data_IF_152928911950
#
_entry.id   IF_152928911950
#
_cell.length_a   1.000
_cell.length_b   1.000
_cell.length_c   1.000
_cell.angle_alpha   90.00
_cell.angle_beta   90.00
_cell.angle_gamma   90.00
#
_symmetry.space_group_name_H-M   'P 1'
#
loop_
_entity.id
_entity.type
_entity.pdbx_description
1 polymer ?
#
# COMPACT_ATOMS: atom_id res chain seq x y z
N UNK A 1 -13.08 -7.64 8.88
CA UNK A 1 -11.59 -6.98 9.13
C UNK A 1 -11.78 -6.38 7.61
N UNK A 2 -11.46 -5.64 7.15
CA UNK A 2 -11.21 -5.05 6.29
C UNK A 2 -10.08 -4.49 5.57
N UNK A 3 -8.93 -4.83 4.57
CA UNK A 3 -7.99 -4.33 4.22
C UNK A 3 -7.58 -3.98 3.23
N UNK A 4 -7.47 -2.68 2.86
CA UNK A 4 -7.04 -2.00 1.51
C UNK A 4 -5.70 -1.88 1.02
N UNK A 5 -5.58 -2.44 0.05
CA UNK A 5 -4.73 -2.86 -0.59
C UNK A 5 -4.04 -1.18 -2.03
N UNK A 6 -3.10 -0.28 -1.92
CA UNK A 6 -2.76 0.73 -2.65
C UNK A 6 -1.41 0.33 -3.04
N UNK A 7 -1.51 0.45 -4.63
CA UNK A 7 -0.14 0.64 -5.05
C UNK A 7 0.33 -0.13 -6.63
N UNK A 8 0.95 0.11 -6.89
CA UNK A 8 1.30 -0.46 -8.67
C UNK A 8 2.55 0.40 -9.49
N UNK A 9 2.41 -0.01 -10.35
CA UNK A 9 2.57 1.03 -11.39
C UNK A 9 1.59 1.43 -12.69
N UNK A 10 2.34 2.32 -14.07
CA UNK A 10 1.17 2.07 -14.83
C UNK A 10 1.31 0.37 -16.20
N UNK A 11 2.44 -0.17 -15.32
CA UNK A 11 2.25 -1.66 -16.27
C UNK A 11 1.71 -2.33 -15.35
N UNK A 12 0.55 -2.95 -15.91
CA UNK A 12 -0.13 -4.40 -15.54
C UNK A 12 0.96 -5.23 -15.11
N UNK A 13 0.44 -6.01 -13.99
CA UNK A 13 1.09 -6.76 -13.37
C UNK A 13 3.01 -6.57 -12.59
N UNK A 14 3.14 -5.32 -11.97
CA UNK A 14 4.17 -5.03 -11.85
C UNK A 14 4.62 -5.18 -10.39
N UNK A 15 5.79 -5.79 -10.26
CA UNK A 15 6.48 -5.80 -8.81
C UNK A 15 5.52 -5.74 -8.02
N UNK A 16 5.31 -4.12 -7.55
CA UNK A 16 4.92 -3.72 -6.78
C UNK A 16 3.51 -4.29 -6.34
N UNK A 17 2.92 -4.31 -7.65
CA UNK A 17 1.44 -4.27 -7.47
C UNK A 17 1.19 -5.85 -6.93
N UNK A 18 2.33 -6.58 -7.44
CA UNK A 18 2.21 -8.01 -6.86
C UNK A 18 2.43 -8.48 -5.72
N UNK A 19 3.46 -7.75 -4.79
CA UNK A 19 4.00 -7.60 -3.48
C UNK A 19 2.74 -7.35 -2.76
N UNK A 20 2.23 -5.88 -2.64
CA UNK A 20 0.73 -5.35 -1.97
C UNK A 20 -0.66 -6.84 -2.29
N UNK A 21 -0.21 -7.45 -3.55
CA UNK A 21 -1.74 -8.66 -3.64
C UNK A 21 -0.98 -9.39 -2.62
N UNK A 22 0.00 -10.04 -3.14
CA UNK A 22 0.78 -11.19 -1.96
C UNK A 22 0.77 -10.81 -0.38
N UNK A 23 0.93 -9.67 -0.09
CA UNK A 23 0.52 -9.51 1.84
C UNK A 23 -1.58 -8.98 1.79
N UNK A 24 -1.74 -8.84 0.90
CA UNK A 24 -3.18 -9.27 0.86
C UNK A 24 -4.16 -10.30 0.78
N UNK A 25 -3.46 -11.23 0.04
CA UNK A 25 -3.42 -12.75 -0.09
C UNK A 25 -3.44 -13.62 1.42
N UNK A 26 -2.18 -13.23 1.56
CA UNK A 26 -1.77 -13.81 3.59
C UNK A 26 -2.53 -12.98 4.16
N UNK A 27 -3.46 -11.65 4.40
CA UNK A 27 -4.14 -11.41 5.43
C UNK A 27 -5.17 -11.81 4.88
N UNK A 28 -6.08 -12.39 3.47
CA UNK A 28 -7.25 -12.85 3.50
C UNK A 28 -7.18 -14.40 3.97
N UNK A 29 -5.96 -15.39 4.00
CA UNK A 29 -6.03 -16.64 4.23
C UNK A 29 -6.23 -16.24 5.84
N UNK A 30 -5.95 -15.93 6.37
CA UNK A 30 -5.71 -15.35 7.72
C UNK A 30 -7.62 -14.68 7.64
N UNK A 31 -8.39 -14.42 7.35
CA UNK A 31 -9.72 -14.01 7.42
C UNK A 31 -10.37 -12.71 7.06
N UNK A 32 -9.17 -11.89 6.71
CA UNK A 32 -9.73 -10.71 6.17
C UNK A 32 -10.23 -10.54 5.04
N UNK A 33 -11.25 -9.39 5.38
CA UNK A 33 -11.76 -9.33 3.15
C UNK A 33 -10.80 -8.38 3.00
N UNK A 34 -10.39 -8.36 1.88
CA UNK A 34 -9.38 -7.91 1.07
C UNK A 34 -9.82 -6.67 -0.35
N UNK A 35 -9.41 -5.38 -0.49
CA UNK A 35 -9.60 -4.66 -1.92
C UNK A 35 -8.21 -4.27 -2.13
N UNK A 36 -8.22 -4.11 -3.80
CA UNK A 36 -6.76 -4.13 -4.24
C UNK A 36 -7.53 -2.48 -5.05
N UNK A 37 -6.63 -1.67 -4.86
CA UNK A 37 -6.63 -0.38 -5.86
C UNK A 37 -5.58 -0.28 -7.00
N UNK A 38 -5.10 -1.38 -7.60
CA UNK A 38 -4.07 -1.78 -8.33
C UNK A 38 -3.68 -0.47 -9.57
N UNK A 39 -2.04 -0.73 -10.08
CA UNK A 39 -2.12 0.27 -11.52
C UNK A 39 -2.96 0.51 -12.29
N UNK A 40 -3.81 -0.02 -12.59
CA UNK A 40 -5.09 0.45 -13.46
C UNK A 40 -6.32 1.38 -12.76
N UNK A 41 -6.54 0.73 -11.45
CA UNK A 41 -7.46 1.84 -10.92
C UNK A 41 -6.55 3.37 -10.74
N UNK A 42 -5.14 3.25 -10.07
CA UNK A 42 -4.66 4.19 -9.80
C UNK A 42 -4.32 5.25 -11.06
N UNK A 43 -4.04 4.62 -12.26
CA UNK A 43 -4.08 5.77 -13.10
C UNK A 43 -5.77 6.34 -13.74
N UNK A 44 -6.63 5.89 -13.64
CA UNK A 44 -7.71 6.23 -14.19
C UNK A 44 -7.73 7.36 -13.09
N UNK A 45 -7.50 7.72 -11.60
CA UNK A 45 -7.46 9.12 -11.14
C UNK A 45 -6.96 9.94 -11.11
N UNK A 46 -8.07 11.27 -11.60
CA UNK A 46 -7.51 12.70 -12.17
C UNK A 46 -6.27 13.09 -10.82
N UNK A 47 -5.13 13.72 -11.16
CA UNK A 47 -4.84 14.77 -10.33
C UNK A 47 -5.41 14.86 -9.08
N UNK A 48 -5.06 15.40 -8.06
CA UNK A 48 -6.06 15.85 -7.06
C UNK A 48 -5.95 17.11 -6.94
N UNK A 49 -7.52 17.90 -6.53
CA UNK A 49 -7.21 19.44 -6.66
C UNK A 49 -8.09 19.48 -5.07
N UNK A 50 -7.32 20.54 -4.08
CA UNK A 50 -7.51 20.63 -2.94
C UNK A 50 -8.70 21.65 -3.01
N UNK A 51 -9.32 22.53 -4.34
CA UNK A 51 -9.91 23.06 -5.00
C UNK A 51 -11.34 22.84 -4.67
N UNK A 52 -11.07 21.67 -5.32
CA UNK A 52 -12.55 21.07 -6.11
C UNK A 52 -13.36 20.01 -4.84
N UNK A 53 -14.53 20.17 -4.49
CA UNK A 53 -15.46 19.24 -4.11
C UNK A 53 -15.69 17.91 -4.72
N UNK A 54 -15.67 18.46 -5.90
CA UNK A 54 -15.93 17.07 -7.00
C UNK A 54 -14.56 15.90 -7.28
N UNK A 55 -15.70 14.50 -7.28
CA UNK A 55 -14.88 13.43 -7.56
C UNK A 55 -15.75 12.43 -8.05
N UNK A 56 -14.91 11.78 -9.13
CA UNK A 56 -15.40 11.02 -9.89
C UNK A 56 -15.45 10.01 -9.22
N UNK A 57 -15.99 8.58 -10.17
CA UNK A 57 -16.45 7.57 -9.33
C UNK A 57 -15.57 6.36 -8.88
N UNK A 58 -14.35 6.40 -9.85
CA UNK A 58 -13.10 6.15 -9.22
C UNK A 58 -12.03 6.82 -7.59
N UNK A 59 -12.01 8.03 -7.62
CA UNK A 59 -11.42 8.93 -6.70
C UNK A 59 -12.75 8.57 -5.21
N UNK A 60 -14.01 8.44 -5.43
CA UNK A 60 -14.73 7.95 -4.30
C UNK A 60 -14.57 6.84 -3.55
N UNK A 61 -14.75 5.70 -4.78
CA UNK A 61 -14.05 4.42 -4.42
C UNK A 61 -13.34 3.96 -3.57
N UNK A 62 -12.10 4.56 -4.13
CA UNK A 62 -10.33 5.24 -3.20
C UNK A 62 -11.15 5.31 -1.79
N UNK A 63 -11.60 6.37 -1.80
CA UNK A 63 -11.87 7.27 -0.37
C UNK A 63 -12.68 6.65 0.49
N UNK A 64 -13.73 6.19 -0.02
CA UNK A 64 -14.76 5.38 0.63
C UNK A 64 -13.75 3.77 0.84
N UNK A 65 -13.44 3.24 0.59
CA UNK A 65 -12.93 1.82 0.69
C UNK A 65 -12.05 2.13 1.99
N UNK A 66 -11.25 3.24 2.22
CA UNK A 66 -10.57 3.56 2.89
C UNK A 66 -10.75 3.72 4.30
N UNK A 67 -12.02 4.90 4.07
CA UNK A 67 -12.80 5.38 5.20
C UNK A 67 -13.41 3.84 6.03
N UNK A 68 -13.73 2.59 5.38
CA UNK A 68 -14.26 1.75 5.43
C UNK A 68 -13.19 0.44 6.39
N UNK A 69 -11.86 0.82 6.11
CA UNK A 69 -11.03 -0.04 6.25
C UNK A 69 -10.35 -0.52 7.70
N UNK A 70 -10.03 -1.22 8.21
CA UNK A 70 -9.32 -1.52 9.18
C UNK A 70 -7.66 -1.41 9.13
N UNK A 71 -7.26 -2.16 8.36
CA UNK A 71 -5.91 -1.77 7.63
C UNK A 71 -5.49 -1.82 6.55
N UNK A 72 -4.92 -0.93 5.91
CA UNK A 72 -4.24 -0.17 4.83
C UNK A 72 -2.81 -0.90 4.46
N UNK A 73 -2.31 -1.71 2.98
CA UNK A 73 -1.34 -1.57 2.58
C UNK A 73 -0.76 -0.92 1.54
N UNK A 74 0.47 -0.13 1.32
CA UNK A 74 1.05 1.01 0.71
C UNK A 74 1.89 0.14 -0.30
N UNK A 75 2.01 -0.04 -1.43
CA UNK A 75 3.01 0.01 -2.05
C UNK A 75 3.53 0.81 -3.40
N UNK A 76 4.12 0.76 -3.07
CA UNK A 76 5.28 1.65 -4.43
C UNK A 76 6.76 1.52 -4.92
N UNK A 77 6.85 1.51 -6.50
CA UNK A 77 7.79 1.73 -7.22
C UNK A 77 8.95 2.96 -6.07
N UNK A 78 9.88 2.98 -6.31
CA UNK A 78 11.03 3.73 -5.63
C UNK A 78 11.67 4.58 -6.87
N UNK A 79 11.31 5.23 -7.87
CA UNK A 79 11.69 6.40 -8.22
C UNK A 79 12.53 7.49 -8.02
N UNK A 80 13.34 7.83 -7.99
CA UNK A 80 14.77 8.66 -8.30
C UNK A 80 14.76 9.22 -6.59
N UNK A 81 14.74 8.05 -5.82
CA UNK A 81 14.65 8.12 -3.96
C UNK A 81 13.75 8.35 -3.34
N UNK A 82 11.97 8.44 -4.30
CA UNK A 82 10.94 8.61 -3.54
C UNK A 82 9.60 7.96 -4.05
N UNK A 83 8.34 8.17 -3.45
CA UNK A 83 6.92 7.62 -3.93
C UNK A 83 6.82 8.10 -5.26
N UNK A 84 6.00 7.26 -5.96
CA UNK A 84 6.03 7.73 -7.30
C UNK A 84 4.77 8.47 -7.38
N UNK A 85 4.60 9.15 -8.05
CA UNK A 85 3.69 10.16 -8.50
C UNK A 85 2.26 9.57 -8.28
N UNK A 86 2.05 8.04 -9.13
CA UNK A 86 0.92 7.69 -8.80
C UNK A 86 0.03 7.21 -7.90
N UNK A 87 1.15 6.34 -7.14
CA UNK A 87 0.72 6.17 -5.87
C UNK A 87 0.59 7.47 -4.52
N UNK A 88 1.31 8.67 -4.92
CA UNK A 88 1.05 9.72 -4.19
C UNK A 88 -0.18 10.64 -4.70
N UNK A 89 -0.62 10.38 -5.50
CA UNK A 89 -2.00 11.25 -6.25
C UNK A 89 -2.59 10.43 -5.48
N UNK A 90 -3.15 9.26 -4.79
CA UNK A 90 -4.11 8.09 -4.44
C UNK A 90 -3.67 8.75 -3.32
N UNK A 91 -2.85 8.65 -2.30
CA UNK A 91 -2.63 9.46 -0.72
C UNK A 91 -3.21 10.63 -0.93
N UNK A 92 -2.99 11.89 -1.66
CA UNK A 92 -3.35 13.36 -1.46
C UNK A 92 -4.88 12.89 -2.06
N UNK A 93 -5.52 12.10 -2.60
CA UNK A 93 -6.86 12.09 -2.35
C UNK A 93 -7.77 11.75 -1.51
N UNK A 94 -7.06 11.23 -0.63
CA UNK A 94 -7.29 10.67 0.90
C UNK A 94 -7.77 12.07 2.34
N UNK A 95 -6.90 12.89 1.36
CA UNK A 95 -7.02 14.66 2.01
C UNK A 95 -8.74 14.72 2.36
N UNK A 96 -9.89 14.11 1.52
CA UNK A 96 -11.16 13.96 1.79
C UNK A 96 -11.52 12.99 2.95
N UNK A 97 -10.57 12.78 3.72
CA UNK A 97 -10.87 11.64 5.23
C UNK A 97 -10.44 12.43 6.30
N UNK A 98 -9.96 13.99 6.20
CA UNK A 98 -9.45 14.83 7.10
C UNK A 98 -10.15 15.14 8.11
N UNK A 99 -11.50 15.47 7.67
CA UNK A 99 -12.83 15.60 8.75
C UNK A 99 -13.58 14.29 9.32
N UNK A 100 -13.31 13.38 9.22
CA UNK A 100 -13.75 12.28 9.43
C UNK A 100 -13.36 11.98 11.15
N UNK A 101 -14.39 11.20 11.46
CA UNK A 101 -14.62 10.49 13.16
C UNK A 101 -13.01 10.08 13.06
N UNK A 102 -12.65 9.50 12.25
CA UNK A 102 -11.27 8.91 12.43
C UNK A 102 -10.20 9.25 10.80
N UNK A 103 -9.72 10.23 10.94
CA UNK A 103 -9.16 10.91 9.79
C UNK A 103 -8.17 10.01 9.31
N UNK A 104 -8.09 10.30 8.03
CA UNK A 104 -7.00 9.51 7.62
C UNK A 104 -6.30 7.91 7.76
N UNK A 105 -5.37 7.32 8.41
CA UNK A 105 -4.94 6.02 8.81
C UNK A 105 -5.39 6.08 10.74
N UNK A 106 -6.18 7.08 11.05
CA UNK A 106 -5.86 7.02 12.78
C UNK A 106 -6.69 5.95 12.97
N UNK A 107 -5.12 5.44 14.05
CA UNK A 107 -6.10 4.00 14.71
C UNK A 107 -5.19 3.11 13.95
N UNK A 108 -5.13 2.78 12.62
CA UNK A 108 -4.76 1.69 11.77
C UNK A 108 -3.53 1.76 11.64
N UNK A 109 -3.12 -0.09 11.10
CA UNK A 109 -1.82 -0.86 11.11
C UNK A 109 -1.96 -0.15 9.49
N UNK A 110 -0.69 0.28 8.78
CA UNK A 110 -0.19 0.23 7.32
C UNK A 110 0.94 -0.40 7.06
N UNK A 111 0.65 -1.67 6.18
CA UNK A 111 1.85 -2.04 5.81
C UNK A 111 2.54 -1.21 4.59
N UNK A 112 4.12 -1.63 4.40
CA UNK A 112 4.86 -1.05 3.49
C UNK A 112 5.40 -1.58 2.44
N UNK A 113 5.33 -1.25 1.40
CA UNK A 113 5.87 -1.99 0.18
C UNK A 113 6.54 -1.78 -0.85
N UNK A 114 7.90 -1.83 -0.70
CA UNK A 114 8.72 -1.19 -1.62
C UNK A 114 9.67 -1.92 -2.79
N UNK A 115 9.31 -1.28 -4.12
CA UNK A 115 10.29 -2.35 -5.06
C UNK A 115 10.81 -1.46 -5.69
N UNK A 116 12.53 -1.37 -6.44
CA UNK A 116 13.27 -0.95 -6.74
C UNK A 116 14.42 -1.35 -7.51
N UNK A 117 15.13 -0.83 -8.09
CA UNK A 117 16.25 -1.41 -9.06
C UNK A 117 17.70 -1.42 -8.35
N UNK A 118 17.55 -0.27 -6.94
CA UNK A 118 18.60 -0.75 -6.12
C UNK A 118 18.14 -0.01 -4.66
N UNK A 119 19.32 -0.74 -4.04
CA UNK A 119 19.00 -0.91 -2.54
C UNK A 119 18.55 0.58 -2.16
N UNK A 120 19.16 1.58 -2.38
CA UNK A 120 19.30 3.00 -2.00
C UNK A 120 17.96 3.39 -2.26
N UNK A 121 17.06 3.29 -3.37
CA UNK A 121 15.92 3.46 -3.64
C UNK A 121 15.20 3.08 -2.84
N UNK A 122 15.29 1.60 -2.55
CA UNK A 122 14.14 0.67 -1.76
C UNK A 122 14.12 1.87 -0.31
N UNK A 123 15.33 1.57 0.19
CA UNK A 123 15.21 2.13 1.67
C UNK A 123 14.61 3.61 1.70
N UNK A 124 15.38 4.49 1.18
CA UNK A 124 14.78 5.83 0.93
C UNK A 124 13.27 6.13 1.21
N UNK A 125 12.79 5.55 -0.43
CA UNK A 125 11.14 5.12 -0.49
C UNK A 125 10.25 4.66 0.97
N UNK A 126 11.16 3.62 1.52
CA UNK A 126 10.18 3.23 2.06
C UNK A 126 10.17 4.00 3.81
N UNK A 127 11.38 4.98 3.50
CA UNK A 127 11.84 6.14 4.62
C UNK A 127 10.52 7.17 4.70
N UNK A 128 10.54 7.47 2.91
CA UNK A 128 9.36 8.45 2.98
C UNK A 128 8.31 7.96 3.30
N UNK A 129 7.98 6.52 2.94
CA UNK A 129 6.22 5.96 3.31
C UNK A 129 6.19 6.07 4.47
N UNK A 130 7.26 5.56 5.62
CA UNK A 130 6.67 5.93 6.90
C UNK A 130 6.50 7.35 7.33
N UNK A 131 7.01 8.02 7.13
CA UNK A 131 6.84 9.70 7.26
C UNK A 131 5.77 10.30 6.67
N UNK A 132 5.09 9.44 5.48
CA UNK A 132 3.56 9.94 4.85
C UNK A 132 2.52 9.23 5.88
N UNK A 133 3.04 7.83 6.50
CA UNK A 133 1.81 7.36 7.13
C UNK A 133 1.91 7.93 8.29
N UNK A 134 2.79 8.29 8.93
CA UNK A 134 2.90 8.60 10.17
C UNK A 134 1.86 10.51 10.11
N UNK A 135 2.40 10.91 9.51
CA UNK A 135 1.71 12.03 8.98
C UNK A 135 0.59 12.01 8.45
N UNK A 136 -0.19 11.00 8.35
CA UNK A 136 -1.69 10.62 7.95
C UNK A 136 -2.10 9.64 9.65
N UNK A 137 -1.44 9.89 10.48
CA UNK A 137 -1.86 9.19 11.98
C UNK A 137 -1.84 7.83 11.92
N UNK A 138 -1.53 7.25 10.87
CA UNK A 138 -1.46 6.14 10.81
C UNK A 138 -0.20 5.01 11.55
N UNK A 139 -0.15 3.99 11.93
CA UNK A 139 0.95 2.72 12.59
C UNK A 139 1.80 2.36 11.24
N UNK A 140 2.47 2.62 10.87
CA UNK A 140 3.26 1.95 10.20
C UNK A 140 3.88 0.51 10.58
N UNK A 141 3.54 -0.47 10.35
CA UNK A 141 4.20 -2.13 10.85
C UNK A 141 5.71 -2.01 10.76
N UNK A 142 5.85 -2.89 12.14
CA UNK A 142 7.30 -2.84 12.15
C UNK A 142 8.44 -2.95 11.03
N UNK A 143 7.88 -4.26 10.32
CA UNK A 143 8.34 -4.60 9.12
C UNK A 143 7.77 -3.97 8.17
N UNK A 144 8.84 -2.80 7.17
CA UNK A 144 8.43 -2.67 5.74
C UNK A 144 9.26 -3.48 4.42
N UNK A 145 8.52 -4.23 3.37
CA UNK A 145 8.88 -4.89 2.60
C UNK A 145 9.75 -4.13 1.44
N UNK A 146 11.19 -4.33 1.47
CA UNK A 146 11.67 -3.58 0.34
C UNK A 146 12.19 -4.57 -0.52
N UNK A 147 11.98 -4.56 -1.88
CA UNK A 147 12.79 -5.38 -3.01
C UNK A 147 13.39 -5.01 -3.93
N UNK A 148 14.62 -4.98 -4.02
CA UNK A 148 15.07 -5.07 -5.22
C UNK A 148 15.49 -5.60 -6.33
N UNK A 149 14.74 -5.23 -7.16
CA UNK A 149 13.94 -6.14 -8.34
C UNK A 149 15.18 -6.38 -9.62
N UNK A 150 16.43 -6.39 -9.31
CA UNK A 150 17.59 -6.21 -9.97
C UNK A 150 18.37 -7.43 -9.41
N UNK A 151 18.42 -7.75 -7.77
CA UNK A 151 18.90 -8.67 -7.10
C UNK A 151 18.47 -9.42 -6.78
N UNK A 152 17.00 -9.59 -6.58
CA UNK A 152 16.42 -10.70 -6.20
C UNK A 152 14.82 -10.75 -7.41
N UNK A 153 14.40 -12.03 -7.36
CA UNK A 153 13.68 -12.55 -8.35
C UNK A 153 12.17 -12.90 -7.38
N UNK A 154 11.80 -11.65 -6.83
CA UNK A 154 10.65 -12.51 -6.16
C UNK A 154 9.10 -13.06 -6.85
N UNK A 155 9.38 -13.35 -7.68
CA UNK A 155 8.37 -13.77 -8.55
C UNK A 155 8.96 -15.23 -9.64
N UNK A 156 8.06 -16.10 -10.03
CA UNK A 156 8.28 -17.02 -10.77
C UNK A 156 7.62 -17.11 -12.05
N UNK A 157 7.58 -17.76 -13.26
CA UNK A 157 7.30 -17.47 -14.48
C UNK A 157 6.04 -17.23 -14.47
N UNK A 158 5.11 -18.24 -13.55
CA UNK A 158 3.81 -18.74 -13.15
C UNK A 158 3.12 -17.33 -12.22
N UNK A 159 3.67 -16.41 -11.82
CA UNK A 159 3.15 -15.46 -10.89
C UNK A 159 3.61 -15.72 -9.29
N UNK A 160 3.59 -16.47 -9.03
CA UNK A 160 3.69 -16.95 -7.57
C UNK A 160 4.70 -16.32 -6.87
N UNK A 161 4.84 -16.50 -5.88
CA UNK A 161 5.60 -15.84 -5.18
C UNK A 161 7.04 -16.88 -4.59
N UNK A 162 7.97 -16.68 -5.44
CA UNK A 162 9.34 -18.25 -5.15
C UNK A 162 10.14 -17.43 -4.49
N UNK A 163 10.70 -16.00 -3.94
CA UNK A 163 11.74 -16.15 -3.14
C UNK A 163 11.66 -16.36 -1.61
N UNK A 164 12.21 -17.57 -1.08
CA UNK A 164 11.50 -17.75 0.47
C UNK A 164 11.89 -16.46 1.49
N UNK A 165 12.79 -15.62 1.40
CA UNK A 165 13.12 -14.09 2.21
C UNK A 165 11.58 -13.32 1.99
N UNK A 166 11.68 -13.34 1.00
CA UNK A 166 10.40 -12.40 0.58
C UNK A 166 8.98 -12.81 0.99
N UNK A 167 8.72 -14.40 0.64
CA UNK A 167 7.82 -14.76 1.03
C UNK A 167 7.27 -14.92 2.61
N UNK A 168 8.66 -15.02 3.12
CA UNK A 168 8.81 -15.06 4.96
C UNK A 168 8.39 -13.44 5.32
N UNK A 169 8.57 -12.71 4.62
CA UNK A 169 8.49 -10.64 5.04
C UNK A 169 7.19 -11.16 4.55
N UNK A 170 6.63 -11.50 3.84
CA UNK A 170 4.92 -10.76 3.45
C UNK A 170 4.06 -11.29 4.23
N UNK A 171 4.41 -12.87 4.64
CA UNK A 171 3.95 -13.91 5.81
C UNK A 171 3.80 -12.93 7.33
N UNK A 172 5.16 -12.23 7.36
CA UNK A 172 5.09 -11.63 9.22
C UNK A 172 4.68 -10.49 8.52
N UNK A 173 4.36 -9.41 7.75
CA UNK A 173 3.56 -8.31 7.87
C UNK A 173 2.55 -8.45 8.02
N UNK A 174 1.81 -9.43 6.76
CA UNK A 174 0.11 -9.85 6.90
C UNK A 174 0.07 -10.36 8.60
N UNK A 175 0.81 -11.17 9.51
CA UNK A 175 0.78 -10.89 10.65
C UNK A 175 0.56 -9.68 11.13
N UNK A 176 1.53 -8.94 11.40
CA UNK A 176 1.65 -7.89 12.11
C UNK A 176 0.42 -6.33 11.88
N UNK A 177 -0.06 -7.17 10.65
CA UNK A 177 -1.05 -5.97 10.16
C UNK A 177 -2.78 -6.77 11.26
N UNK A 178 -2.71 -7.94 10.81
CA UNK A 178 -3.89 -8.67 11.78
C UNK A 178 -3.86 -8.70 13.08
N UNK A 179 -2.85 -8.60 13.77
CA UNK A 179 -2.34 -8.81 15.48
C UNK A 179 -2.86 -7.19 15.60
N UNK A 180 -2.47 -6.18 15.11
CA UNK A 180 -2.91 -4.88 15.54
C UNK A 180 -4.46 -4.57 14.95
N UNK A 181 -4.69 -4.88 13.90
CA UNK A 181 -5.93 -4.46 13.85
C UNK A 181 -6.97 -5.36 14.89
N UNK A 182 -6.69 -6.29 15.50
CA UNK A 182 -7.57 -6.91 16.50
C UNK A 182 -7.15 -6.14 17.35
N UNK A 183 -6.19 -6.21 18.17
CA UNK A 183 -5.78 -5.48 18.70
C UNK A 183 -6.59 -3.60 19.38
N UNK A 184 -7.50 -3.13 18.17
CA UNK A 184 -7.44 -1.60 18.02
C UNK A 184 -8.90 -1.51 18.58
N UNK A 185 -9.60 -2.45 18.15
CA UNK A 185 -10.97 -2.92 18.75
C UNK A 185 -11.28 -2.85 19.70
#
# INVERSE_FOLDING_TARGET
>A
MKIVGIGGTLRDGSSTERLVAAVLDACASMGAQTQMFGGSALKALPHFNPESAERTTGERALVDAVREADAVVIGSPGYHGGVSGLVKNAIDLLEDLARDAHPYFDGRPVGLVVSAAGWQATGVTLAALRGITHAMRGWPTPLGIAVNTVAQKPFAADGSLADPEIAAAVAMQARQIMQFAKGAA
#
